data_IF_316320508322
#
_entry.id   IF_316320508322
#
_cell.length_a   1.000
_cell.length_b   1.000
_cell.length_c   1.000
_cell.angle_alpha   90.00
_cell.angle_beta   90.00
_cell.angle_gamma   90.00
#
_symmetry.space_group_name_H-M   'P 1'
#
loop_
_entity.id
_entity.type
_entity.pdbx_description
1 polymer ?
#
# COMPACT_ATOMS: atom_id res chain seq x y z
N UNK A 1 54.38 -9.64 15.46
CA UNK A 1 53.60 -10.09 14.45
C UNK A 1 52.23 -10.32 15.22
N UNK A 2 52.06 -10.77 16.25
CA UNK A 2 50.82 -10.59 17.32
C UNK A 2 49.80 -9.48 17.31
N UNK A 3 50.72 -8.61 17.79
CA UNK A 3 50.31 -7.41 17.94
C UNK A 3 49.21 -6.84 17.03
N UNK A 4 49.74 -6.90 15.96
CA UNK A 4 48.88 -6.30 14.62
C UNK A 4 47.99 -7.07 14.20
N UNK A 5 47.89 -8.03 14.10
CA UNK A 5 46.95 -9.12 13.63
C UNK A 5 45.64 -9.12 15.35
N UNK A 6 46.15 -8.47 16.53
CA UNK A 6 45.09 -8.31 17.48
C UNK A 6 44.49 -7.23 16.90
N UNK A 7 45.09 -6.05 16.68
CA UNK A 7 44.60 -5.02 15.96
C UNK A 7 43.74 -4.80 14.84
N UNK A 8 44.15 -5.81 14.13
CA UNK A 8 43.16 -5.81 12.99
C UNK A 8 42.30 -6.50 13.03
N UNK A 9 41.85 -7.39 14.16
CA UNK A 9 40.75 -7.99 14.34
C UNK A 9 40.10 -7.26 15.38
N UNK A 10 40.54 -6.27 16.76
CA UNK A 10 39.86 -5.04 17.07
C UNK A 10 39.05 -3.96 15.92
N UNK A 11 39.53 -3.60 14.97
CA UNK A 11 39.17 -2.68 13.68
C UNK A 11 38.36 -3.18 12.89
N UNK A 12 38.46 -4.85 12.62
CA UNK A 12 37.45 -5.36 12.09
C UNK A 12 36.14 -5.82 12.67
N UNK A 13 35.94 -5.88 14.17
CA UNK A 13 34.97 -6.07 14.91
C UNK A 13 34.18 -4.78 14.98
N UNK A 14 35.02 -3.57 15.27
CA UNK A 14 34.72 -2.40 15.45
C UNK A 14 33.59 -1.82 14.29
N UNK A 15 34.66 -2.38 12.93
CA UNK A 15 33.68 -2.28 11.85
C UNK A 15 32.33 -2.98 11.87
N UNK A 16 32.36 -3.75 11.85
CA UNK A 16 31.15 -4.94 12.01
C UNK A 16 29.94 -4.44 12.84
N UNK A 17 30.29 -4.09 14.24
CA UNK A 17 29.17 -3.72 15.36
C UNK A 17 28.78 -1.84 14.28
N UNK A 18 29.72 -1.18 13.91
CA UNK A 18 28.93 -0.26 13.36
C UNK A 18 28.20 -0.18 11.80
N UNK A 19 28.48 -1.38 11.51
CA UNK A 19 27.78 -1.81 10.28
C UNK A 19 26.15 -2.23 10.84
N UNK A 20 26.64 -2.95 11.91
CA UNK A 20 25.57 -3.99 12.39
C UNK A 20 24.31 -3.12 12.79
N UNK A 21 24.82 -1.91 13.76
CA UNK A 21 23.93 -0.92 14.64
C UNK A 21 23.32 0.13 13.05
N UNK A 22 23.84 0.21 11.95
CA UNK A 22 23.62 1.41 10.81
C UNK A 22 22.35 0.42 9.87
N UNK A 23 22.88 -0.79 9.99
CA UNK A 23 21.77 -1.69 9.58
C UNK A 23 20.50 -1.89 10.39
N UNK A 24 20.91 -1.86 11.78
CA UNK A 24 19.57 -1.91 12.55
C UNK A 24 18.64 -0.61 12.63
N UNK A 25 19.33 0.54 12.51
CA UNK A 25 18.72 1.75 12.32
C UNK A 25 17.62 1.68 10.79
N UNK A 26 18.57 1.43 9.93
CA UNK A 26 18.03 1.67 8.78
C UNK A 26 16.17 0.19 8.88
N UNK A 27 16.60 -1.08 9.23
CA UNK A 27 15.65 -1.71 9.39
C UNK A 27 14.07 -1.37 10.39
N UNK A 28 14.76 -0.37 11.41
CA UNK A 28 14.01 0.36 11.93
C UNK A 28 12.91 1.50 11.41
N UNK A 29 14.05 1.73 10.48
CA UNK A 29 12.98 2.98 9.95
C UNK A 29 12.41 2.74 8.83
N UNK A 30 12.84 1.76 7.70
CA UNK A 30 11.94 0.90 7.11
C UNK A 30 10.79 0.42 7.55
N UNK A 31 10.75 0.03 8.85
CA UNK A 31 9.55 -0.84 9.77
C UNK A 31 8.35 0.44 9.83
N UNK A 32 8.50 1.57 9.92
CA UNK A 32 8.44 2.66 10.26
C UNK A 32 7.81 3.18 9.63
N UNK A 33 7.95 3.08 7.96
CA UNK A 33 8.04 4.29 6.98
C UNK A 33 6.67 2.91 6.14
N UNK A 34 6.89 1.52 6.33
CA UNK A 34 5.66 0.35 6.30
C UNK A 34 4.11 0.63 7.39
N UNK A 35 4.74 1.02 8.16
CA UNK A 35 3.38 1.41 9.31
C UNK A 35 2.70 2.59 8.50
N UNK A 36 3.87 3.61 8.28
CA UNK A 36 2.61 4.69 7.97
C UNK A 36 2.42 4.33 6.49
N UNK A 37 3.24 3.82 5.70
CA UNK A 37 2.11 3.46 3.73
C UNK A 37 0.98 3.01 4.77
N UNK A 38 1.06 1.75 5.41
CA UNK A 38 -0.78 1.22 6.10
C UNK A 38 -1.47 2.43 6.66
N UNK A 39 -1.07 3.04 7.41
CA UNK A 39 -1.91 3.85 7.73
C UNK A 39 -2.55 5.06 7.01
N UNK A 40 -1.92 5.67 5.96
CA UNK A 40 -2.30 6.10 5.28
C UNK A 40 -3.35 5.37 3.78
N UNK A 41 -3.33 4.31 3.43
CA UNK A 41 -3.97 3.45 2.84
C UNK A 41 -5.07 3.29 3.59
N UNK A 42 -5.18 2.76 4.84
CA UNK A 42 -6.37 3.43 5.74
C UNK A 42 -7.04 3.75 5.43
N UNK A 43 -6.44 5.40 5.71
CA UNK A 43 -7.59 6.48 5.82
C UNK A 43 -8.09 6.88 4.54
N UNK A 44 -6.42 6.79 3.23
CA UNK A 44 -7.58 6.78 1.66
C UNK A 44 -8.87 5.98 1.58
N UNK A 45 -8.41 4.30 2.04
CA UNK A 45 -9.45 3.51 1.82
C UNK A 45 -11.38 4.00 2.66
N UNK A 46 -11.06 4.49 4.17
CA UNK A 46 -11.53 4.72 4.66
C UNK A 46 -12.67 6.04 4.29
N UNK A 47 -11.97 6.38 3.70
CA UNK A 47 -12.76 8.33 3.12
C UNK A 47 -13.44 7.62 1.89
N UNK A 48 -12.42 7.43 0.82
CA UNK A 48 -13.30 7.02 -0.19
C UNK A 48 -14.75 6.13 -0.03
N UNK A 49 -14.56 4.96 1.01
CA UNK A 49 -15.85 4.22 1.63
C UNK A 49 -16.73 4.42 1.74
N UNK A 50 -16.47 5.83 2.40
CA UNK A 50 -17.73 6.75 3.60
C UNK A 50 -18.06 7.53 2.59
N UNK A 51 -17.27 8.46 1.42
CA UNK A 51 -17.75 9.31 0.40
C UNK A 51 -19.03 8.19 -0.21
N UNK A 52 -18.25 7.14 -0.86
CA UNK A 52 -19.47 6.08 -1.71
C UNK A 52 -20.73 5.61 -0.51
N UNK A 53 -20.75 5.47 0.50
CA UNK A 53 -21.74 5.09 1.09
C UNK A 53 -22.57 6.26 1.35
N UNK A 54 -21.94 7.48 2.08
CA UNK A 54 -22.63 8.75 2.08
C UNK A 54 -23.82 9.46 0.72
N UNK A 55 -23.08 8.89 -0.46
CA UNK A 55 -24.06 8.82 -1.53
C UNK A 55 -24.52 7.58 -2.17
N UNK A 56 -24.14 6.67 -1.43
CA UNK A 56 -25.10 5.56 -1.89
C UNK A 56 -25.01 4.96 -2.94
N UNK A 57 -24.45 5.11 -3.70
CA UNK A 57 -23.89 4.33 -5.42
C UNK A 57 -22.20 5.04 -5.24
N UNK A 58 -21.57 3.32 -6.49
CA UNK A 58 -20.37 3.75 -6.82
C UNK A 58 -20.33 3.79 -8.44
N UNK A 59 -18.82 3.91 -8.63
CA UNK A 59 -18.89 3.66 -10.18
C UNK A 59 -17.95 2.66 -10.86
N UNK A 60 -17.80 2.14 -11.97
CA UNK A 60 -16.79 0.95 -12.24
C UNK A 60 -15.71 1.55 -11.84
N UNK A 61 -14.87 2.36 -11.97
CA UNK A 61 -13.55 3.54 -11.78
C UNK A 61 -13.41 3.51 -9.96
N UNK A 62 -14.65 3.41 -9.32
CA UNK A 62 -14.68 3.68 -7.92
C UNK A 62 -14.19 2.32 -7.47
N UNK A 63 -15.02 1.29 -7.86
CA UNK A 63 -14.59 0.18 -7.31
C UNK A 63 -13.45 -0.65 -7.65
N UNK A 64 -12.80 -0.49 -9.00
CA UNK A 64 -11.57 -0.88 -8.95
C UNK A 64 -10.49 -0.09 -8.76
N UNK A 65 -10.55 0.83 -8.41
CA UNK A 65 -9.53 1.80 -7.20
C UNK A 65 -9.49 1.01 -5.83
N UNK A 66 -10.84 1.05 -4.65
CA UNK A 66 -11.11 -0.19 -4.01
C UNK A 66 -10.43 -1.01 -4.11
N UNK A 67 -10.25 -1.82 -5.02
CA UNK A 67 -9.98 -3.23 -4.76
C UNK A 67 -8.12 -2.41 -4.85
N UNK A 68 -7.86 -2.09 -5.46
CA UNK A 68 -5.91 -2.02 -5.91
C UNK A 68 -6.09 -1.17 -3.90
N UNK A 69 -6.50 -0.25 -3.80
CA UNK A 69 -5.72 0.07 -2.73
C UNK A 69 -6.35 -1.01 -1.32
N UNK A 70 -7.55 -2.03 -1.01
CA UNK A 70 -8.21 -3.02 -0.30
C UNK A 70 -6.74 -4.30 -0.57
N UNK A 71 -6.32 -4.37 -1.71
CA UNK A 71 -5.29 -5.58 -1.57
C UNK A 71 -3.84 -5.04 -1.47
N UNK A 72 -3.50 -3.53 -1.55
CA UNK A 72 -1.92 -3.60 -0.86
C UNK A 72 -2.16 -3.46 0.55
N UNK A 73 -3.41 -2.93 0.86
CA UNK A 73 -3.81 -2.26 2.65
C UNK A 73 -3.61 -3.61 3.42
N UNK A 74 -4.79 -5.27 2.47
CA UNK A 74 -4.80 -6.30 2.95
C UNK A 74 -3.45 -6.79 3.25
N UNK A 75 -2.43 -6.70 2.22
CA UNK A 75 -1.46 -7.36 2.42
C UNK A 75 -0.57 -6.84 3.30
N UNK A 76 -0.70 -5.89 3.61
CA UNK A 76 0.33 -5.18 4.43
C UNK A 76 -0.10 -5.20 6.07
N UNK A 77 -1.00 -6.19 6.18
CA UNK A 77 -1.92 -6.13 7.71
C UNK A 77 -2.19 -5.66 7.99
N UNK A 78 -3.23 -4.86 7.50
CA UNK A 78 -4.21 -4.13 7.38
C UNK A 78 -5.65 -4.93 8.52
N UNK A 79 -6.31 -3.48 9.19
CA UNK A 79 -7.26 -4.52 10.19
C UNK A 79 -8.83 -4.72 9.88
N UNK A 80 -9.39 -5.12 10.57
CA UNK A 80 -11.30 -5.96 10.03
C UNK A 80 -11.73 -4.95 9.99
N UNK A 81 -11.57 -3.36 10.23
CA UNK A 81 -12.79 -2.53 10.07
C UNK A 81 -13.21 -1.77 8.78
N UNK A 82 -11.70 -1.66 8.38
CA UNK A 82 -11.83 -1.36 7.12
C UNK A 82 -12.15 -1.65 5.70
N UNK A 83 -11.88 -3.23 6.23
CA UNK A 83 -12.27 -4.79 5.39
C UNK A 83 -13.93 -4.96 4.79
N UNK A 84 -14.71 -4.35 6.61
CA UNK A 84 -16.23 -4.65 6.95
C UNK A 84 -16.53 -2.98 5.98
N UNK A 85 -15.97 -2.33 6.07
CA UNK A 85 -16.38 -0.30 5.01
C UNK A 85 -16.14 -0.82 3.86
N UNK A 86 -15.06 -1.28 2.82
CA UNK A 86 -14.95 -1.95 2.00
C UNK A 86 -15.92 -2.73 1.07
N UNK A 87 -16.57 -3.94 1.84
CA UNK A 87 -17.32 -4.46 1.46
C UNK A 87 -19.23 -3.82 1.10
N UNK A 88 -19.34 -3.26 2.17
CA UNK A 88 -20.31 -2.34 2.44
C UNK A 88 -20.48 -1.82 1.21
N UNK A 89 -19.19 -0.75 0.59
CA UNK A 89 -19.24 -0.11 -0.35
C UNK A 89 -19.25 -0.33 -1.55
N UNK A 90 -18.86 -1.99 -1.82
CA UNK A 90 -19.16 -2.75 -3.43
C UNK A 90 -20.25 -3.46 -3.45
N UNK A 91 -21.44 -3.37 -2.07
CA UNK A 91 -23.08 -3.77 -1.99
C UNK A 91 -23.93 -2.69 -2.77
N UNK A 92 -23.29 -0.96 -2.87
CA UNK A 92 -23.90 -0.03 -3.57
C UNK A 92 -24.31 -0.25 -4.77
N UNK A 93 -25.20 0.45 -5.16
CA UNK A 93 -25.61 0.64 -7.10
C UNK A 93 -24.52 1.05 -7.71
N UNK A 94 -24.20 0.64 -8.72
CA UNK A 94 -23.66 1.45 -9.28
C UNK A 94 -24.47 1.86 -10.68
N UNK A 95 -23.39 3.07 -10.86
CA UNK A 95 -24.12 4.56 -11.47
C UNK A 95 -22.65 5.04 -12.41
N UNK A 96 -22.67 4.32 -13.72
CA UNK A 96 -21.45 5.04 -14.43
C UNK A 96 -22.55 6.16 -15.16
N UNK A 97 -22.17 7.26 -15.52
CA UNK A 97 -22.60 8.36 -15.35
C UNK A 97 -22.23 8.45 -17.05
N UNK A 98 -22.85 7.96 -17.99
CA UNK A 98 -22.97 7.45 -19.71
C UNK A 98 -21.53 6.72 -19.77
N UNK A 99 -21.24 5.86 -20.48
CA UNK A 99 -19.68 5.10 -20.77
C UNK A 99 -19.24 6.07 -21.91
N UNK A 100 -18.20 6.32 -21.78
CA UNK A 100 -17.12 6.20 -23.22
C UNK A 100 -15.62 5.61 -22.98
N UNK A 101 -15.99 4.31 -22.49
CA UNK A 101 -14.90 3.67 -23.26
C UNK A 101 -15.08 2.45 -24.06
N UNK A 102 -15.71 2.87 -24.77
CA UNK A 102 -16.27 1.92 -25.61
C UNK A 102 -16.41 2.69 -27.17
N UNK A 103 -15.15 3.31 -27.30
CA UNK A 103 -15.05 4.10 -28.69
C UNK A 103 -15.74 3.20 -29.85
N UNK A 104 -16.22 3.92 -30.64
CA UNK A 104 -17.32 3.55 -32.44
C UNK A 104 -16.09 2.56 -32.64
N UNK A 105 -16.51 1.64 -32.56
CA UNK A 105 -15.80 -0.09 -34.33
C UNK A 105 -16.07 1.12 -35.77
N UNK A 106 -15.43 1.95 -36.07
CA UNK A 106 -15.04 2.31 -37.38
C UNK A 106 -15.45 1.34 -38.37
N UNK A 107 -16.60 1.60 -39.14
CA UNK A 107 -17.06 0.56 -40.11
C UNK A 107 -16.36 0.11 -41.05
N UNK A 108 -15.87 -1.24 -41.36
CA UNK A 108 -15.63 -2.00 -42.73
C UNK A 108 -14.85 -1.02 -43.48
N UNK A 109 -13.43 -1.94 -43.71
CA UNK A 109 -12.94 -3.20 -44.95
C UNK A 109 -13.48 -1.75 -46.35
N UNK A 110 -12.78 -1.35 -47.10
CA UNK A 110 -12.31 -2.61 -48.25
C UNK A 110 -10.85 -3.19 -47.89
#
# INVERSE_FOLDING_TARGET
>A
MRGFLLERLKRRRKRAARAASALSHIAERLGLTELACVTLLHDRLFNACTEALARGWTTTGEITNLHHLFDVYHKMGGNSAAAALYRRALTLPVRDLGGEEGGPNEKNQP
#
